data_IF_368441636420
#
_entry.id   IF_368441636420
#
_cell.length_a   1.000
_cell.length_b   1.000
_cell.length_c   1.000
_cell.angle_alpha   90.00
_cell.angle_beta   90.00
_cell.angle_gamma   90.00
#
_symmetry.space_group_name_H-M   'P 1'
#
loop_
_entity.id
_entity.type
_entity.pdbx_description
1 polymer ?
#
# COMPACT_ATOMS: atom_id res chain seq x y z
N UNK A 1 3.73 2.48 35.00
CA UNK A 1 4.10 2.92 33.15
C UNK A 1 2.73 2.48 32.93
N UNK A 2 1.96 3.15 31.61
CA UNK A 2 0.99 3.54 31.03
C UNK A 2 1.41 2.36 29.39
N UNK A 3 1.22 1.00 29.63
CA UNK A 3 1.50 0.02 28.33
C UNK A 3 0.73 0.34 27.43
N UNK A 4 0.98 1.19 26.17
CA UNK A 4 1.11 1.81 24.80
C UNK A 4 0.79 0.54 24.51
N UNK A 5 -0.26 0.51 23.35
CA UNK A 5 -0.48 -0.59 22.36
C UNK A 5 -0.63 0.07 20.94
N UNK A 6 1.09 -0.41 20.55
CA UNK A 6 1.17 -0.32 19.09
C UNK A 6 -0.18 -1.19 17.91
N UNK A 7 -0.44 -0.62 17.19
CA UNK A 7 -1.54 -0.60 15.75
C UNK A 7 -0.88 -0.16 14.60
N UNK A 8 -1.18 -1.05 13.43
CA UNK A 8 -0.87 -0.66 12.43
C UNK A 8 -1.78 0.69 11.57
N UNK A 9 -1.29 1.17 10.73
CA UNK A 9 -2.39 2.19 9.97
C UNK A 9 -1.92 1.83 8.78
N UNK A 10 -1.13 0.76 7.60
CA UNK A 10 -0.96 1.15 6.46
C UNK A 10 -1.85 0.53 6.28
N UNK A 11 -3.44 0.20 6.24
CA UNK A 11 -4.40 -0.17 5.57
C UNK A 11 -5.25 1.44 5.38
N UNK A 12 -5.23 2.00 6.32
CA UNK A 12 -6.14 3.45 6.11
C UNK A 12 -5.30 4.49 5.14
N UNK A 13 -4.06 4.02 4.78
CA UNK A 13 -2.87 4.94 3.84
C UNK A 13 -3.38 4.70 2.76
N UNK A 14 -3.21 3.32 2.67
CA UNK A 14 -3.28 2.21 1.45
C UNK A 14 -4.80 3.02 0.78
N UNK A 15 -5.67 2.55 1.56
CA UNK A 15 -6.94 3.22 1.14
C UNK A 15 -7.40 4.65 0.60
N UNK A 16 -7.06 5.38 1.75
CA UNK A 16 -7.06 6.91 1.09
C UNK A 16 -6.27 7.05 -0.28
N UNK A 17 -5.24 6.12 -0.89
CA UNK A 17 -4.70 6.37 -2.19
C UNK A 17 -5.72 5.48 -2.94
N UNK A 18 -6.18 4.29 -2.58
CA UNK A 18 -7.45 4.13 -3.35
C UNK A 18 -6.81 2.61 -4.11
N UNK A 19 -5.53 2.11 -3.50
CA UNK A 19 -5.02 1.41 -3.74
C UNK A 19 -5.04 -0.56 -3.09
N UNK A 20 -4.88 -1.30 -4.19
CA UNK A 20 -4.98 -2.70 -3.03
C UNK A 20 -3.38 -3.11 -2.60
N UNK A 21 -3.89 -3.86 -1.76
CA UNK A 21 -2.48 -4.32 -1.01
C UNK A 21 -1.40 -5.42 -2.23
N UNK A 22 -2.10 -5.29 -3.01
CA UNK A 22 -1.07 -6.27 -4.33
C UNK A 22 -0.78 -4.61 -5.07
N UNK A 23 -1.00 -3.83 -5.39
CA UNK A 23 -0.56 -2.68 -5.77
C UNK A 23 0.67 -1.91 -4.74
N UNK A 24 -0.05 -2.02 -3.50
CA UNK A 24 0.98 -1.57 -2.80
C UNK A 24 2.50 -2.21 -2.63
N UNK A 25 1.96 -3.38 -3.03
CA UNK A 25 3.02 -4.58 -3.10
C UNK A 25 4.04 -4.37 -3.50
N UNK A 26 3.73 -4.40 -5.09
CA UNK A 26 4.38 -3.80 -5.92
C UNK A 26 5.06 -2.73 -5.87
N UNK A 27 4.44 -1.53 -5.37
CA UNK A 27 5.33 -0.14 -5.60
C UNK A 27 6.31 0.04 -4.88
N UNK A 28 7.12 -0.85 -3.82
CA UNK A 28 7.59 -1.06 -3.07
C UNK A 28 8.31 -2.35 -2.81
N UNK A 29 8.44 -3.05 -3.83
CA UNK A 29 8.97 -4.41 -4.29
C UNK A 29 8.68 -5.38 -2.87
N UNK A 30 7.46 -5.65 -2.73
CA UNK A 30 7.29 -6.48 -1.51
C UNK A 30 6.27 -7.36 -2.34
N UNK A 31 5.83 -8.58 -1.20
CA UNK A 31 4.84 -9.19 -1.44
C UNK A 31 3.41 -9.09 -0.70
N UNK A 32 2.42 -9.49 -1.80
CA UNK A 32 0.88 -9.06 -0.91
C UNK A 32 0.78 -9.74 0.45
N UNK A 33 1.16 -10.73 0.60
CA UNK A 33 1.46 -11.22 1.49
C UNK A 33 2.19 -10.64 2.60
N UNK A 34 3.33 -9.98 2.23
CA UNK A 34 4.05 -9.16 3.40
C UNK A 34 3.07 -7.75 3.44
N UNK A 35 2.57 -6.78 2.50
CA UNK A 35 1.44 -6.18 3.25
C UNK A 35 0.57 -6.34 3.87
N UNK A 36 -0.20 -7.70 3.68
CA UNK A 36 -0.81 -8.30 4.62
C UNK A 36 -0.90 -7.98 5.97
N UNK A 37 0.68 -8.96 6.04
CA UNK A 37 1.26 -9.23 7.78
C UNK A 37 1.51 -7.79 8.04
N UNK A 38 2.23 -6.63 7.58
CA UNK A 38 2.30 -5.57 8.37
C UNK A 38 1.15 -5.02 8.31
N UNK A 39 -0.24 -4.77 7.68
CA UNK A 39 -1.35 -4.24 7.78
C UNK A 39 -2.63 -5.25 9.05
N UNK A 40 -2.01 -6.57 9.38
CA UNK A 40 -2.63 -6.89 10.41
C UNK A 40 -1.71 -7.10 11.49
N UNK A 41 -0.72 -5.92 11.77
CA UNK A 41 -0.18 -6.19 13.01
C UNK A 41 1.28 -7.57 13.28
N UNK A 42 0.70 -7.96 12.00
CA UNK A 42 1.88 -9.39 12.59
C UNK A 42 3.52 -9.15 11.72
N UNK A 43 4.15 -8.99 12.61
CA UNK A 43 5.43 -8.70 12.27
C UNK A 43 5.77 -7.09 11.31
N UNK A 44 6.77 -6.57 11.89
CA UNK A 44 7.50 -5.19 10.98
C UNK A 44 6.65 -3.93 11.78
N UNK A 45 5.68 -4.14 12.58
CA UNK A 45 5.34 -2.79 12.93
C UNK A 45 6.03 -2.85 14.57
N UNK A 46 6.40 -3.86 15.50
CA UNK A 46 6.94 -3.44 16.54
C UNK A 46 8.73 -3.03 15.82
N UNK A 47 9.35 -2.96 14.41
CA UNK A 47 10.65 -2.60 14.14
C UNK A 47 10.32 -1.37 13.74
N UNK A 48 8.89 -1.04 13.54
CA UNK A 48 9.04 0.43 12.93
C UNK A 48 8.66 1.29 14.67
N UNK A 49 8.71 0.67 15.43
CA UNK A 49 8.26 1.25 17.31
C UNK A 49 10.08 1.34 17.51
N UNK A 50 10.98 0.60 17.43
CA UNK A 50 12.34 0.46 17.21
C UNK A 50 13.16 1.43 16.98
N UNK A 51 12.95 1.61 15.68
CA UNK A 51 13.48 2.56 14.83
C UNK A 51 13.14 3.75 14.90
N UNK A 52 11.73 4.32 15.28
CA UNK A 52 11.19 5.64 15.92
C UNK A 52 12.50 6.19 17.25
N UNK A 53 12.36 4.79 18.14
CA UNK A 53 13.39 5.48 19.32
C UNK A 53 14.43 5.41 18.51
N UNK A 54 15.24 4.48 18.10
CA UNK A 54 16.15 5.00 17.40
C UNK A 54 16.62 6.25 16.71
N UNK A 55 15.64 6.85 16.10
CA UNK A 55 15.69 8.31 15.31
C UNK A 55 15.59 9.70 17.06
N UNK A 56 14.62 8.83 18.08
CA UNK A 56 14.00 10.27 18.96
C UNK A 56 15.61 9.93 19.75
N UNK A 57 16.76 8.95 20.03
CA UNK A 57 18.15 8.94 20.86
C UNK A 57 19.18 9.57 19.90
N UNK A 58 19.28 9.56 18.63
CA UNK A 58 20.44 9.83 17.58
C UNK A 58 19.79 11.44 17.25
N UNK A 59 18.57 11.80 17.45
CA UNK A 59 18.45 13.02 17.02
C UNK A 59 18.29 13.19 15.40
N UNK A 60 17.58 12.10 14.94
CA UNK A 60 17.86 12.26 13.26
C UNK A 60 16.17 11.61 12.83
N UNK A 61 16.01 11.77 11.49
CA UNK A 61 15.13 11.09 10.84
C UNK A 61 15.40 9.99 10.46
N UNK A 62 14.32 8.76 10.54
CA UNK A 62 14.50 7.30 9.43
C UNK A 62 15.51 7.09 8.69
N UNK A 63 14.96 8.53 7.78
CA UNK A 63 15.86 8.68 6.36
C UNK A 63 17.35 8.76 6.47
N UNK A 64 17.86 9.01 7.50
CA UNK A 64 19.11 9.45 7.81
C UNK A 64 19.92 8.51 8.35
N UNK A 65 19.57 7.26 8.47
CA UNK A 65 19.84 5.62 9.29
C UNK A 65 20.25 5.04 8.02
N UNK A 66 20.35 5.61 6.33
CA UNK A 66 20.61 4.86 5.25
C UNK A 66 21.07 5.45 4.39
N UNK A 67 22.39 5.52 3.69
CA UNK A 67 23.05 5.30 2.51
C UNK A 67 23.34 4.90 1.65
N UNK A 68 22.87 5.42 0.36
CA UNK A 68 22.79 4.66 -0.82
C UNK A 68 23.95 4.74 -1.41
N UNK A 69 24.97 3.92 -1.58
CA UNK A 69 26.18 3.67 -2.33
C UNK A 69 25.92 3.31 -3.46
N UNK A 70 26.27 3.32 -4.99
CA UNK A 70 25.96 2.84 -6.06
C UNK A 70 27.21 1.59 -5.52
N UNK A 71 26.36 0.45 -6.84
CA UNK A 71 26.74 -0.85 -6.41
C UNK A 71 28.06 -0.29 -7.96
N UNK A 72 29.49 -0.58 -7.22
CA UNK A 72 30.58 0.09 -8.86
C UNK A 72 31.25 -0.63 -9.71
N UNK A 73 30.17 -1.89 -9.48
CA UNK A 73 30.25 -3.37 -10.18
C UNK A 73 29.14 -3.80 -10.68
N UNK A 74 28.40 -3.54 -11.16
CA UNK A 74 27.13 -3.91 -11.60
C UNK A 74 26.60 -4.14 -13.79
N UNK A 75 27.18 -4.68 -14.30
CA UNK A 75 26.66 -4.66 -15.64
C UNK A 75 25.44 -4.96 -15.94
N UNK A 76 24.91 -3.89 -17.14
CA UNK A 76 24.00 -3.53 -17.81
C UNK A 76 21.91 -3.68 -17.18
N UNK A 77 21.25 -3.03 -17.66
CA UNK A 77 19.83 -2.94 -16.97
C UNK A 77 19.04 -4.03 -16.97
N UNK A 78 18.56 -4.49 -15.73
CA UNK A 78 17.30 -5.19 -14.82
C UNK A 78 16.16 -4.99 -15.51
N UNK A 79 15.77 -5.79 -16.21
CA UNK A 79 14.82 -5.34 -16.92
C UNK A 79 13.57 -4.67 -16.57
N UNK A 80 13.52 -3.08 -16.49
CA UNK A 80 12.44 -2.64 -16.31
C UNK A 80 11.22 -3.45 -17.37
N UNK A 81 10.11 -3.69 -17.03
CA UNK A 81 8.84 -3.85 -17.89
C UNK A 81 8.23 -2.08 -18.31
N UNK A 82 9.19 -1.64 -19.24
CA UNK A 82 8.81 -0.32 -19.29
C UNK A 82 7.03 -0.23 -20.37
N UNK A 83 6.61 -0.28 -19.15
CA UNK A 83 4.92 0.05 -19.40
C UNK A 83 5.28 1.72 -19.92
N UNK A 84 4.93 1.83 -20.81
CA UNK A 84 4.81 3.58 -21.36
C UNK A 84 3.92 3.75 -20.86
N UNK A 85 4.39 5.45 -20.37
CA UNK A 85 3.03 6.38 -19.95
C UNK A 85 1.64 5.93 -20.78
N UNK A 86 1.68 5.56 -21.84
CA UNK A 86 0.61 5.69 -22.92
C UNK A 86 0.19 4.18 -22.36
N UNK A 87 0.55 3.15 -22.15
CA UNK A 87 0.10 1.77 -21.69
C UNK A 87 -0.99 1.89 -20.10
N UNK A 88 0.14 3.01 -19.08
CA UNK A 88 -0.26 3.28 -18.07
C UNK A 88 -1.66 4.23 -18.04
N UNK A 89 -1.88 5.09 -18.98
CA UNK A 89 -2.99 5.86 -19.44
C UNK A 89 -4.37 5.07 -19.52
N UNK A 90 -3.86 3.97 -20.42
CA UNK A 90 -5.08 2.95 -21.23
C UNK A 90 -5.80 2.32 -20.08
N UNK A 91 -4.68 1.51 -19.18
CA UNK A 91 -4.83 0.77 -18.20
C UNK A 91 -5.48 1.97 -16.87
N UNK A 92 -5.54 2.82 -16.73
CA UNK A 92 -6.15 3.91 -15.93
C UNK A 92 -7.87 4.26 -16.44
N UNK A 93 -7.53 4.48 -17.85
CA UNK A 93 -8.97 5.51 -18.00
C UNK A 93 -10.32 3.34 -18.47
N UNK A 94 -9.61 2.73 -18.74
CA UNK A 94 -10.19 1.09 -18.94
C UNK A 94 -10.80 0.74 -18.00
N UNK A 95 -10.33 1.22 -16.25
CA UNK A 95 -10.71 0.97 -15.05
C UNK A 95 -11.79 1.91 -14.75
N UNK A 96 -10.72 3.13 -14.62
CA UNK A 96 -12.50 4.04 -14.74
C UNK A 96 -13.99 3.89 -15.68
N UNK A 97 -13.57 3.81 -16.84
CA UNK A 97 -15.18 3.05 -17.40
C UNK A 97 -15.71 1.68 -16.73
N UNK A 98 -14.94 1.04 -16.42
CA UNK A 98 -15.04 -0.10 -15.75
C UNK A 98 -16.26 -0.33 -14.73
N UNK A 99 -15.99 0.73 -13.75
CA UNK A 99 -16.54 0.90 -12.84
C UNK A 99 -17.72 2.08 -13.07
N UNK A 100 -17.90 2.54 -13.88
CA UNK A 100 -19.18 3.35 -13.97
C UNK A 100 -20.23 2.56 -15.03
N UNK A 101 -20.02 1.45 -15.03
CA UNK A 101 -21.16 0.55 -14.62
C UNK A 101 -22.22 -0.38 -13.20
N UNK A 102 -21.15 0.28 -12.40
CA UNK A 102 -21.53 -0.91 -11.27
C UNK A 102 -22.09 -0.07 -10.13
N UNK A 103 -23.03 1.16 -10.54
CA UNK A 103 -23.73 2.08 -9.36
C UNK A 103 -25.35 2.39 -10.45
N UNK A 104 -26.28 1.65 -9.44
CA UNK A 104 -26.74 1.39 -8.24
C UNK A 104 -27.89 0.47 -8.02
N UNK A 105 -28.24 -0.35 -7.99
CA UNK A 105 -29.61 -0.51 -7.85
C UNK A 105 -30.29 -0.12 -6.40
N UNK A 106 -31.47 0.42 -7.36
CA UNK A 106 -32.59 1.27 -6.30
C UNK A 106 -32.84 0.58 -4.70
N UNK A 107 -32.91 1.19 -3.49
CA UNK A 107 -33.20 0.51 -2.79
C UNK A 107 -34.81 -0.51 -2.42
N UNK A 108 -35.04 -1.84 -1.63
CA UNK A 108 -36.70 -2.15 -1.73
C UNK A 108 -37.26 -0.93 -1.03
N UNK A 109 -38.28 -1.08 -1.37
CA UNK A 109 -39.77 -0.31 -0.97
C UNK A 109 -41.01 -1.70 -1.07
N UNK A 110 -41.92 -1.71 0.14
CA UNK A 110 -42.86 -2.31 0.35
C UNK A 110 -43.75 -2.76 -0.51
N UNK A 111 -45.24 -3.80 0.13
CA UNK A 111 -46.03 -3.97 -0.90
C UNK A 111 -45.61 -5.06 -2.26
N UNK A 112 -47.09 -6.05 -2.39
CA UNK A 112 -48.13 -6.95 -1.31
C UNK A 112 -48.85 -7.44 -2.71
N UNK A 113 -49.40 -8.60 -1.81
CA UNK A 113 -50.59 -9.72 -2.57
C UNK A 113 -49.78 -10.61 -3.52
N UNK A 114 -50.70 -11.53 -3.94
CA UNK A 114 -51.36 -12.51 -3.65
C UNK A 114 -51.15 -13.83 -3.29
N UNK A 115 -52.26 -14.66 -2.24
CA UNK A 115 -52.32 -15.97 -2.48
C UNK A 115 -53.63 -15.93 -1.12
#
# INVERSE_FOLDING_TARGET
MTKQKVISKIADFREKLGLTQTQLGVFIGVSTNTIQNWEAGKSGVDHIEKFLKLCEVLGCELRDLIEYVPDSEAEEPTKTVDFSIEQLRELRETWLTSKRKAVIPPGRSSQEQHK
#
